data_IF_365781281835
#
_entry.id   IF_365781281835
#
_cell.length_a   1.000
_cell.length_b   1.000
_cell.length_c   1.000
_cell.angle_alpha   90.00
_cell.angle_beta   90.00
_cell.angle_gamma   90.00
#
_symmetry.space_group_name_H-M   'P 1'
#
loop_
_entity.id
_entity.type
_entity.pdbx_description
1 polymer ?
#
# COMPACT_ATOMS: atom_id res chain seq x y z
N UNK A 1 -25.89 12.65 15.12
CA UNK A 1 -26.71 12.45 14.17
C UNK A 1 -27.66 14.49 14.35
N UNK A 2 -28.24 14.62 13.41
CA UNK A 2 -29.03 15.64 12.92
C UNK A 2 -30.39 15.56 13.83
N UNK A 3 -31.27 16.21 14.80
CA UNK A 3 -32.43 15.91 14.81
C UNK A 3 -33.22 15.86 13.76
N UNK A 4 -33.25 14.34 13.19
CA UNK A 4 -34.13 14.18 12.16
C UNK A 4 -35.23 12.74 12.75
N UNK A 5 -36.40 13.52 12.91
CA UNK A 5 -37.54 12.77 13.16
C UNK A 5 -37.01 11.08 13.74
N UNK A 6 -37.45 11.09 15.06
CA UNK A 6 -36.92 9.84 15.56
C UNK A 6 -38.01 8.68 15.35
N UNK A 7 -38.59 8.78 14.33
CA UNK A 7 -40.39 7.82 13.83
C UNK A 7 -39.90 7.28 12.69
N UNK A 8 -38.76 7.62 12.02
CA UNK A 8 -38.18 7.19 10.24
C UNK A 8 -37.15 6.17 10.09
N UNK A 9 -36.88 4.68 10.51
CA UNK A 9 -35.57 4.19 10.40
C UNK A 9 -34.83 4.45 8.88
N UNK A 10 -33.90 5.19 8.84
CA UNK A 10 -33.31 5.71 7.38
C UNK A 10 -33.17 4.39 6.65
N UNK A 11 -33.63 3.28 5.64
CA UNK A 11 -33.42 2.44 5.30
C UNK A 11 -32.39 2.78 3.64
N UNK A 12 -32.18 4.05 3.42
CA UNK A 12 -30.65 4.34 2.94
C UNK A 12 -29.52 4.54 3.73
N UNK A 13 -29.68 4.50 4.69
CA UNK A 13 -28.38 4.52 6.10
C UNK A 13 -27.98 3.21 5.74
N UNK A 14 -28.72 1.95 6.43
CA UNK A 14 -28.88 0.87 6.88
C UNK A 14 -28.50 -0.07 5.38
N UNK A 15 -28.54 0.03 4.08
CA UNK A 15 -28.63 -0.26 2.70
C UNK A 15 -26.72 0.03 2.46
N UNK A 16 -26.66 1.43 3.31
CA UNK A 16 -25.43 1.73 2.73
C UNK A 16 -24.06 1.65 3.56
N UNK A 17 -24.65 1.03 5.23
CA UNK A 17 -24.08 0.27 6.13
C UNK A 17 -23.83 -1.24 5.75
N UNK A 18 -24.52 -2.31 5.04
CA UNK A 18 -23.93 -3.48 4.70
C UNK A 18 -23.34 -3.22 2.62
N UNK A 19 -23.79 -2.40 2.33
CA UNK A 19 -23.08 -2.11 0.79
C UNK A 19 -21.75 -2.13 1.23
N UNK A 20 -21.06 -1.12 2.33
CA UNK A 20 -20.03 -0.75 3.09
C UNK A 20 -19.46 -2.19 3.31
N UNK A 21 -19.63 -2.85 4.38
CA UNK A 21 -19.23 -4.23 4.66
C UNK A 21 -18.52 -5.01 3.46
N UNK A 22 -19.73 -5.35 2.33
CA UNK A 22 -19.58 -6.45 1.02
C UNK A 22 -18.17 -5.46 0.47
N UNK A 23 -17.61 -4.29 0.29
CA UNK A 23 -17.11 -3.28 -0.30
C UNK A 23 -15.50 -3.62 0.87
N UNK A 24 -15.93 -3.78 1.62
CA UNK A 24 -14.68 -3.91 2.96
C UNK A 24 -14.02 -4.90 2.76
N UNK A 25 -15.12 -6.39 2.71
CA UNK A 25 -14.23 -7.67 2.24
C UNK A 25 -13.94 -7.38 0.96
N UNK A 26 -14.59 -7.15 0.02
CA UNK A 26 -13.54 -7.40 -1.70
C UNK A 26 -12.16 -6.54 -1.30
N UNK A 27 -12.10 -5.56 -0.86
CA UNK A 27 -10.99 -4.98 -0.31
C UNK A 27 -10.07 -5.40 0.16
N UNK A 28 -10.61 -6.09 1.49
CA UNK A 28 -9.59 -7.26 2.20
C UNK A 28 -9.13 -8.66 1.35
N UNK A 29 -10.09 -8.81 0.53
CA UNK A 29 -9.41 -9.85 -0.80
C UNK A 29 -8.81 -9.66 -1.49
N UNK A 30 -8.82 -8.20 -1.94
CA UNK A 30 -7.32 -7.77 -2.98
C UNK A 30 -6.37 -7.80 -2.09
N UNK A 31 -6.45 -7.49 -1.03
CA UNK A 31 -5.28 -7.20 0.28
C UNK A 31 -4.56 -8.73 0.15
N UNK A 32 -5.12 -9.29 0.48
CA UNK A 32 -4.68 -11.30 0.51
C UNK A 32 -3.74 -11.41 -0.98
N UNK A 33 -4.66 -10.84 -1.75
CA UNK A 33 -3.76 -11.28 -3.10
C UNK A 33 -2.40 -10.65 -3.22
N UNK A 34 -2.50 -8.96 -2.60
CA UNK A 34 -1.39 -8.27 -2.83
C UNK A 34 -0.33 -9.41 -1.85
N UNK A 35 -0.69 -9.85 -0.67
CA UNK A 35 0.40 -10.08 0.38
C UNK A 35 1.17 -11.85 -0.54
N UNK A 36 -0.10 -12.40 -1.10
CA UNK A 36 0.29 -13.75 -1.61
C UNK A 36 1.54 -12.88 -2.67
N UNK A 37 1.16 -12.48 -3.72
CA UNK A 37 2.06 -12.00 -4.87
C UNK A 37 3.56 -11.03 -4.10
N UNK A 38 3.60 -9.99 -2.52
CA UNK A 38 4.43 -9.79 -2.25
C UNK A 38 4.97 -10.94 -1.23
N UNK A 39 4.81 -12.18 -0.79
CA UNK A 39 5.76 -13.61 -0.85
C UNK A 39 6.27 -13.91 -1.55
N UNK A 40 5.59 -14.15 -2.47
CA UNK A 40 6.25 -14.72 -4.36
C UNK A 40 7.62 -14.49 -4.39
N UNK A 41 6.89 -12.75 -4.29
CA UNK A 41 8.58 -12.06 -4.77
C UNK A 41 9.41 -12.18 -3.84
N UNK A 42 8.98 -12.16 -2.44
CA UNK A 42 10.23 -12.09 -1.58
C UNK A 42 10.53 -13.69 -1.98
N UNK A 43 10.11 -14.92 -2.17
CA UNK A 43 10.85 -16.25 -1.75
C UNK A 43 11.65 -16.16 -3.17
N UNK A 44 10.95 -15.79 -4.51
CA UNK A 44 12.11 -15.29 -5.54
C UNK A 44 13.31 -14.73 -5.22
N UNK A 45 13.35 -14.41 -4.75
CA UNK A 45 14.68 -13.17 -4.45
C UNK A 45 15.10 -12.94 -2.41
N UNK A 46 15.21 -14.30 -1.85
CA UNK A 46 15.28 -14.01 -0.87
C UNK A 46 16.93 -13.07 -0.21
N UNK A 47 18.21 -13.03 -1.05
CA UNK A 47 18.81 -12.54 -0.70
C UNK A 47 19.02 -10.87 -0.85
N UNK A 48 18.50 -9.76 -0.10
CA UNK A 48 18.26 -8.36 0.02
C UNK A 48 18.60 -7.67 1.07
N UNK A 49 19.37 -8.24 2.16
CA UNK A 49 19.89 -8.05 3.37
C UNK A 49 18.82 -7.43 4.46
N UNK A 50 19.00 -6.19 4.98
CA UNK A 50 18.22 -5.78 6.38
C UNK A 50 17.07 -5.14 5.90
N UNK A 51 16.98 -4.63 4.33
CA UNK A 51 15.75 -4.15 4.01
C UNK A 51 14.44 -4.63 3.77
N UNK A 52 14.83 -6.05 3.34
CA UNK A 52 14.17 -7.58 2.86
C UNK A 52 13.40 -7.46 4.47
N UNK A 53 14.00 -8.18 5.51
CA UNK A 53 13.33 -8.15 6.23
C UNK A 53 12.26 -7.18 6.99
N UNK A 54 12.91 -5.78 6.88
CA UNK A 54 12.27 -4.98 7.43
C UNK A 54 10.55 -5.31 6.77
N UNK A 55 10.61 -4.91 5.67
CA UNK A 55 9.57 -5.48 4.32
C UNK A 55 8.83 -6.25 4.99
N UNK A 56 9.57 -7.60 4.81
CA UNK A 56 8.40 -8.96 5.09
C UNK A 56 7.85 -8.72 6.54
N UNK A 57 8.67 -7.95 7.72
CA UNK A 57 8.00 -7.59 8.77
C UNK A 57 6.83 -6.78 9.30
N UNK A 58 6.77 -5.73 8.13
CA UNK A 58 5.84 -4.13 7.62
C UNK A 58 4.63 -5.29 7.53
N UNK A 59 4.80 -5.97 6.49
CA UNK A 59 3.86 -6.75 5.77
C UNK A 59 2.86 -7.61 6.61
N UNK A 60 3.71 -8.65 7.58
CA UNK A 60 3.07 -9.36 7.93
C UNK A 60 2.24 -9.23 9.03
N UNK A 61 2.43 -7.96 9.41
CA UNK A 61 2.48 -7.02 10.92
C UNK A 61 0.49 -6.73 10.13
N UNK A 62 0.97 -5.80 8.95
CA UNK A 62 -0.35 -4.99 8.54
C UNK A 62 -1.28 -6.16 7.81
N UNK A 63 -1.04 -7.50 7.33
CA UNK A 63 -1.65 -8.29 7.08
C UNK A 63 -2.53 -9.08 8.01
N UNK A 64 -1.45 -9.22 9.26
CA UNK A 64 -2.34 -9.79 10.11
C UNK A 64 -3.40 -8.85 10.67
N UNK A 65 -3.07 -7.65 10.97
CA UNK A 65 -4.29 -6.88 11.88
C UNK A 65 -5.17 -6.44 10.57
N UNK A 66 -4.90 -6.45 9.52
CA UNK A 66 -6.02 -6.45 8.42
C UNK A 66 -6.70 -7.78 8.49
N UNK A 67 -6.13 -9.22 8.79
CA UNK A 67 -6.76 -10.26 9.14
C UNK A 67 -7.93 -10.34 10.16
N UNK A 68 -7.52 -10.05 10.89
CA UNK A 68 -8.26 -9.79 12.75
C UNK A 68 -9.27 -8.83 12.46
N UNK A 69 -8.87 -7.80 11.82
CA UNK A 69 -10.11 -6.84 11.87
C UNK A 69 -11.49 -7.28 10.89
N UNK A 70 -10.98 -8.10 9.66
CA UNK A 70 -11.91 -8.68 8.96
C UNK A 70 -12.85 -9.37 9.47
N UNK A 71 -11.88 -10.73 9.77
CA UNK A 71 -12.94 -11.44 10.60
C UNK A 71 -13.52 -10.85 11.71
N UNK A 72 -13.21 -10.27 12.37
CA UNK A 72 -14.21 -9.75 13.26
C UNK A 72 -15.18 -8.65 12.97
N UNK A 73 -15.13 -8.10 11.94
CA UNK A 73 -16.38 -7.43 11.26
C UNK A 73 -16.89 -8.76 10.72
N UNK A 74 -16.90 -9.35 9.94
CA UNK A 74 -17.19 -10.58 9.16
C UNK A 74 -18.65 -11.44 11.06
N UNK A 75 -18.00 -11.69 11.36
CA UNK A 75 -18.62 -12.32 12.55
C UNK A 75 -19.02 -11.66 13.51
N UNK A 76 -19.15 -10.18 13.41
CA UNK A 76 -20.13 -9.10 14.38
C UNK A 76 -21.59 -8.83 12.86
N UNK A 77 -21.28 -8.72 11.84
CA UNK A 77 -22.16 -9.08 11.00
C UNK A 77 -22.99 -10.11 10.62
N UNK A 78 -22.44 -10.99 10.95
CA UNK A 78 -23.09 -12.75 11.57
C UNK A 78 -24.29 -12.37 12.50
N UNK A 79 -23.16 -11.41 13.70
CA UNK A 79 -24.71 -11.71 14.64
C UNK A 79 -25.90 -10.46 14.53
N UNK A 80 -25.18 -9.38 13.86
CA UNK A 80 -26.18 -8.21 13.94
C UNK A 80 -27.41 -9.07 12.14
N UNK A 81 -26.66 -9.46 11.47
CA UNK A 81 -27.66 -9.50 10.27
C UNK A 81 -28.63 -11.09 10.26
N UNK A 82 -28.11 -12.20 10.94
CA UNK A 82 -28.49 -13.46 11.23
C UNK A 82 -28.91 -13.93 12.89
N UNK A 83 -28.16 -13.69 13.60
CA UNK A 83 -28.06 -13.98 14.93
C UNK A 83 -29.29 -13.48 15.68
N UNK A 84 -29.25 -11.79 15.93
CA UNK A 84 -30.04 -10.83 16.13
C UNK A 84 -31.58 -11.29 15.90
N UNK A 85 -31.58 -11.17 14.37
CA UNK A 85 -32.58 -10.92 13.80
C UNK A 85 -34.03 -12.14 14.11
N UNK A 86 -33.18 -13.59 14.06
CA UNK A 86 -34.17 -14.41 14.40
C UNK A 86 -34.00 -14.65 16.48
N UNK A 87 -33.33 -14.17 17.14
CA UNK A 87 -33.84 -13.96 18.41
C UNK A 87 -34.69 -13.25 18.68
N UNK A 88 -35.08 -11.74 17.79
CA UNK A 88 -36.32 -11.09 17.74
C UNK A 88 -37.64 -11.29 17.06
N UNK A 89 -36.93 -12.94 16.09
CA UNK A 89 -38.54 -13.37 15.56
C UNK A 89 -39.40 -14.40 16.66
N UNK A 90 -38.20 -15.42 17.50
CA UNK A 90 -38.54 -15.64 18.47
C UNK A 90 -39.60 -15.32 19.27
N UNK A 91 -38.58 -14.12 19.90
CA UNK A 91 -39.31 -13.54 20.79
C UNK A 91 -40.50 -13.11 21.20
N UNK A 92 -41.24 -12.68 19.75
CA UNK A 92 -42.32 -13.04 19.17
C UNK A 92 -42.89 -11.36 18.75
N UNK A 93 -43.94 -10.84 18.87
CA UNK A 93 -44.51 -9.51 17.85
C UNK A 93 -44.45 -8.46 19.01
N UNK A 94 -44.50 -8.85 20.48
CA UNK A 94 -44.14 -7.92 21.34
C UNK A 94 -42.73 -6.85 21.63
N UNK A 95 -41.89 -7.54 20.94
CA UNK A 95 -40.63 -6.99 20.75
C UNK A 95 -40.05 -5.80 20.01
N UNK A 96 -39.35 -4.92 20.58
CA UNK A 96 -38.91 -4.01 19.51
C UNK A 96 -38.74 -4.43 17.84
N UNK A 97 -39.31 -3.47 17.20
CA UNK A 97 -38.64 -3.78 15.49
C UNK A 97 -37.00 -3.74 15.50
N UNK A 98 -36.91 -4.82 15.00
CA UNK A 98 -35.38 -5.22 14.71
C UNK A 98 -34.87 -3.99 13.73
N UNK A 99 -33.52 -3.21 14.33
CA UNK A 99 -33.00 -2.18 13.27
C UNK A 99 -31.65 -2.77 13.85
N UNK A 100 -30.83 -3.05 12.22
CA UNK A 100 -29.49 -3.33 12.08
C UNK A 100 -28.69 -1.85 13.44
N UNK A 101 -28.40 -1.30 12.94
CA UNK A 101 -27.58 0.07 13.50
C UNK A 101 -27.92 0.26 15.26
N UNK A 102 -29.09 -0.23 15.65
CA UNK A 102 -29.42 -0.26 17.05
C UNK A 102 -29.09 -1.24 17.64
N UNK A 103 -28.77 -2.81 17.03
CA UNK A 103 -28.56 -4.00 17.58
C UNK A 103 -26.86 -3.74 17.76
N UNK A 104 -26.27 -3.02 17.05
CA UNK A 104 -24.90 -2.49 16.63
C UNK A 104 -24.46 -1.93 17.84
N UNK A 105 -25.31 -0.84 17.89
CA UNK A 105 -24.92 0.49 19.47
C UNK A 105 -25.09 -0.63 20.67
N UNK A 106 -26.42 -1.42 21.10
CA UNK A 106 -26.65 -1.91 21.85
C UNK A 106 -25.36 -3.21 22.34
N UNK A 107 -24.93 -3.73 21.09
CA UNK A 107 -23.75 -4.46 21.38
C UNK A 107 -22.00 -4.30 21.08
N UNK A 108 -21.86 -3.28 20.73
CA UNK A 108 -20.65 -2.07 20.70
C UNK A 108 -20.18 -2.98 21.78
N UNK A 109 -19.84 -2.79 22.62
CA UNK A 109 -19.02 -3.72 23.64
C UNK A 109 -18.36 -4.98 23.62
N UNK A 110 -18.92 -6.06 22.47
CA UNK A 110 -18.90 -6.95 22.30
C UNK A 110 -17.73 -7.01 21.90
N UNK A 111 -16.40 -8.38 22.35
CA UNK A 111 -15.24 -8.69 22.48
C UNK A 111 -14.86 -8.65 20.94
N UNK A 112 -15.57 -9.35 20.21
CA UNK A 112 -15.54 -9.07 18.81
C UNK A 112 -15.60 -8.01 18.50
N UNK A 113 -16.49 -7.15 18.24
CA UNK A 113 -16.52 -5.49 18.06
C UNK A 113 -15.30 -4.96 18.05
N UNK A 114 -14.90 -5.27 19.75
CA UNK A 114 -14.13 -4.58 20.30
C UNK A 114 -12.63 -5.04 19.37
N UNK A 115 -12.34 -6.45 19.66
CA UNK A 115 -10.89 -6.63 18.56
C UNK A 115 -10.94 -6.12 17.32
N UNK A 116 -12.17 -5.96 16.68
CA UNK A 116 -11.92 -5.52 15.15
C UNK A 116 -11.50 -4.03 15.02
N UNK A 117 -12.33 -3.30 16.21
CA UNK A 117 -12.05 -1.84 16.03
C UNK A 117 -10.77 -1.52 16.11
N UNK A 118 -9.99 -2.06 17.31
CA UNK A 118 -8.54 -2.14 17.78
C UNK A 118 -7.79 -2.33 16.49
N UNK A 119 -7.81 -3.37 15.99
CA UNK A 119 -7.01 -4.07 15.05
C UNK A 119 -7.39 -3.24 13.72
N UNK A 120 -8.68 -2.14 13.45
CA UNK A 120 -8.76 -1.52 12.01
C UNK A 120 -7.97 -0.21 12.86
N UNK A 121 -7.80 0.33 13.96
CA UNK A 121 -7.47 1.55 14.14
C UNK A 121 -6.24 1.30 14.38
N UNK A 122 -5.12 0.74 14.90
CA UNK A 122 -3.61 -0.18 14.46
C UNK A 122 -3.49 0.30 12.99
N UNK A 123 -4.33 -0.75 11.96
CA UNK A 123 -3.72 -0.44 10.89
C UNK A 123 -3.02 0.49 9.92
N UNK A 124 -3.53 1.81 10.16
CA UNK A 124 -3.89 3.63 10.09
C UNK A 124 -2.10 3.61 11.03
N UNK A 125 -2.16 3.20 11.97
CA UNK A 125 -0.80 3.99 12.68
C UNK A 125 0.54 3.28 11.99
N UNK A 126 0.53 1.76 11.77
CA UNK A 126 1.28 1.19 11.13
C UNK A 126 1.25 1.67 9.88
N UNK A 127 0.34 2.46 8.88
CA UNK A 127 0.69 2.26 7.66
C UNK A 127 0.68 4.46 7.39
N UNK A 128 0.93 4.76 8.41
CA UNK A 128 1.59 6.46 8.59
C UNK A 128 2.60 6.36 8.98
N UNK A 129 3.12 5.75 9.71
CA UNK A 129 4.68 5.37 10.28
C UNK A 129 5.52 4.90 9.03
N UNK A 130 4.98 4.01 8.26
CA UNK A 130 5.88 3.55 7.14
C UNK A 130 5.63 4.73 6.02
N UNK A 131 4.65 5.55 6.07
CA UNK A 131 4.74 6.76 5.36
C UNK A 131 5.51 7.78 5.27
N UNK A 132 5.77 8.09 6.49
CA UNK A 132 6.53 9.32 7.13
C UNK A 132 7.87 8.68 7.23
N UNK A 133 7.91 7.34 7.59
CA UNK A 133 9.52 6.52 7.01
C UNK A 133 9.97 7.02 5.54
N UNK A 134 8.65 6.56 4.88
CA UNK A 134 9.43 7.03 3.18
C UNK A 134 9.30 7.78 2.77
N UNK A 135 8.69 9.10 3.61
CA UNK A 135 9.11 10.70 2.55
C UNK A 135 10.18 10.98 3.44
N UNK A 136 10.75 10.64 4.63
CA UNK A 136 12.14 10.50 4.72
C UNK A 136 13.45 10.01 3.67
N UNK A 137 13.23 8.77 3.37
CA UNK A 137 13.65 8.57 2.07
C UNK A 137 13.83 8.99 0.91
N UNK A 138 12.43 9.46 0.45
CA UNK A 138 12.43 10.49 -0.53
C UNK A 138 13.07 11.43 -0.71
N UNK A 139 13.00 12.76 0.37
CA UNK A 139 13.54 13.64 0.57
C UNK A 139 14.89 13.83 1.42
N UNK A 140 15.37 12.19 0.95
CA UNK A 140 17.19 12.19 1.76
C UNK A 140 17.39 12.78 3.39
N UNK A 141 16.59 12.09 3.83
CA UNK A 141 16.49 12.21 5.48
C UNK A 141 16.61 13.98 5.87
N UNK A 142 16.29 14.73 5.05
CA UNK A 142 15.87 16.18 5.57
C UNK A 142 14.56 16.47 6.98
N UNK A 143 15.57 16.50 8.04
CA UNK A 143 14.54 16.31 9.21
C UNK A 143 13.46 17.32 9.26
N UNK A 144 13.49 19.02 8.87
CA UNK A 144 13.17 19.95 8.78
C UNK A 144 11.50 19.65 8.25
N UNK A 145 11.37 18.57 7.27
CA UNK A 145 10.24 18.25 6.73
C UNK A 145 9.20 17.56 7.84
N UNK A 146 9.72 16.84 8.80
CA UNK A 146 9.11 16.03 10.04
C UNK A 146 8.58 17.36 10.86
N UNK A 147 8.73 18.73 11.19
CA UNK A 147 8.09 19.79 11.65
C UNK A 147 6.50 19.38 12.05
N UNK A 148 5.97 19.09 10.97
CA UNK A 148 4.56 19.28 10.63
C UNK A 148 3.56 17.69 10.81
N UNK A 149 4.35 16.87 9.73
CA UNK A 149 3.55 15.22 9.89
C UNK A 149 3.89 14.39 11.10
N UNK A 150 4.85 14.62 12.00
CA UNK A 150 5.13 14.18 13.41
C UNK A 150 4.32 14.48 14.22
N UNK A 151 4.03 15.86 14.86
CA UNK A 151 3.29 16.18 15.68
C UNK A 151 1.45 15.74 15.03
N UNK A 152 1.14 16.04 13.81
CA UNK A 152 -0.05 15.51 13.10
C UNK A 152 -0.16 13.78 13.49
N UNK A 153 0.83 13.53 13.32
CA UNK A 153 0.71 11.72 13.33
C UNK A 153 0.90 11.35 14.82
N UNK A 154 1.22 12.24 16.14
CA UNK A 154 0.87 12.22 17.07
C UNK A 154 -0.19 12.44 17.95
N UNK A 155 -0.94 13.29 17.33
CA UNK A 155 -2.42 13.91 17.45
C UNK A 155 -3.22 12.97 17.21
N UNK A 156 -3.14 12.05 15.84
CA UNK A 156 -3.89 11.18 15.75
C UNK A 156 -4.06 9.71 16.15
N UNK A 157 -2.74 9.50 16.45
CA UNK A 157 -2.31 8.21 17.01
C UNK A 157 -2.70 8.44 18.79
N UNK A 158 -2.97 9.97 19.36
CA UNK A 158 -3.44 10.01 20.55
C UNK A 158 -4.83 10.26 20.59
N UNK A 159 -5.40 10.71 19.57
CA UNK A 159 -7.04 10.55 19.04
C UNK A 159 -8.43 8.78 18.94
N UNK A 160 -7.08 8.38 19.09
CA UNK A 160 -7.84 6.93 18.46
C UNK A 160 -7.89 5.98 19.92
N UNK A 161 -7.72 6.67 20.97
CA UNK A 161 -7.70 5.95 22.86
C UNK A 161 -9.20 6.46 23.10
N UNK A 162 -10.01 7.93 22.69
CA UNK A 162 -11.19 8.61 23.03
C UNK A 162 -12.28 8.02 22.07
N UNK A 163 -11.57 7.44 20.72
CA UNK A 163 -12.43 7.27 19.67
C UNK A 163 -13.06 5.17 20.27
N UNK A 164 -12.01 4.75 20.28
CA UNK A 164 -12.15 3.42 20.89
C UNK A 164 -13.29 3.19 22.00
N UNK A 165 -12.96 4.14 23.02
CA UNK A 165 -13.57 3.83 24.48
C UNK A 165 -15.21 4.56 23.96
N UNK A 166 -15.49 5.44 23.41
CA UNK A 166 -16.55 6.09 23.15
C UNK A 166 -17.48 5.17 21.97
N UNK A 167 -16.31 4.60 21.15
CA UNK A 167 -16.77 3.56 20.13
C UNK A 167 -17.54 2.00 20.74
N UNK A 168 -17.00 1.57 21.99
CA UNK A 168 -17.50 0.59 22.65
C UNK A 168 -18.57 0.58 23.53
N UNK A 169 -19.04 1.99 23.48
CA UNK A 169 -20.17 2.17 24.44
C UNK A 169 -21.25 2.96 24.17
N UNK A 170 -21.14 2.55 22.87
CA UNK A 170 -22.52 2.87 22.32
C UNK A 170 -23.50 2.70 22.86
N UNK A 171 -23.86 2.08 23.57
CA UNK A 171 -25.43 1.43 24.36
C UNK A 171 -25.47 2.52 25.53
N UNK A 172 -24.18 3.92 26.04
CA UNK A 172 -24.73 4.72 26.38
C UNK A 172 -25.10 6.16 25.94
N UNK A 173 -26.37 6.49 26.24
CA UNK A 173 -26.47 8.09 25.09
C UNK A 173 -25.61 8.89 25.70
N UNK A 174 -24.60 8.52 26.61
CA UNK A 174 -23.61 10.24 26.91
C UNK A 174 -22.81 9.76 26.16
N UNK A 175 -22.24 8.71 25.32
CA UNK A 175 -21.21 8.40 24.34
C UNK A 175 -21.01 8.45 22.99
N UNK A 176 -22.08 8.14 22.67
CA UNK A 176 -22.89 8.79 21.02
C UNK A 176 -22.50 10.17 20.66
N UNK A 177 -22.39 10.97 21.50
CA UNK A 177 -22.28 12.28 20.23
C UNK A 177 -21.12 12.63 20.46
N UNK A 178 -20.03 11.85 21.58
CA UNK A 178 -18.58 12.41 21.78
C UNK A 178 -18.35 11.44 20.63
N UNK A 179 -18.54 9.84 20.55
CA UNK A 179 -18.00 8.89 19.19
C UNK A 179 -17.87 9.61 18.31
N UNK A 180 -19.19 10.09 17.76
CA UNK A 180 -18.88 11.32 16.25
C UNK A 180 -18.04 12.39 16.69
N UNK A 181 -18.05 12.91 17.54
CA UNK A 181 -17.38 14.25 17.09
C UNK A 181 -15.67 13.71 17.25
N UNK A 182 -15.36 12.89 18.36
CA UNK A 182 -14.21 12.35 18.35
C UNK A 182 -13.32 11.34 16.54
N UNK A 183 -14.40 10.74 16.45
CA UNK A 183 -14.11 9.91 14.62
C UNK A 183 -14.06 11.27 13.79
N UNK A 184 -14.93 12.43 13.75
CA UNK A 184 -14.53 13.53 12.95
C UNK A 184 -12.68 13.86 13.11
N UNK A 185 -12.83 14.26 13.99
CA UNK A 185 -11.58 14.30 14.66
C UNK A 185 -10.54 14.09 14.11
N UNK A 186 -10.46 12.66 14.65
CA UNK A 186 -9.50 11.17 14.18
C UNK A 186 -9.53 11.25 12.82
N UNK A 187 -10.50 11.23 11.84
CA UNK A 187 -10.51 11.00 10.52
C UNK A 187 -9.76 12.28 10.09
N UNK A 188 -10.03 13.46 10.18
CA UNK A 188 -9.66 14.37 9.58
C UNK A 188 -8.31 15.02 9.75
N UNK A 189 -7.80 14.54 10.99
CA UNK A 189 -6.43 14.10 11.63
C UNK A 189 -5.22 13.26 10.37
N UNK A 190 -6.13 11.83 10.57
CA UNK A 190 -5.60 11.05 9.60
C UNK A 190 -5.57 11.59 8.07
N UNK A 191 -6.46 12.32 7.74
CA UNK A 191 -6.23 12.52 5.97
C UNK A 191 -5.64 14.08 6.01
N UNK A 192 -5.25 14.80 7.12
CA UNK A 192 -4.70 15.92 6.76
C UNK A 192 -3.50 15.53 6.55
N UNK A 193 -2.74 14.41 7.50
CA UNK A 193 -1.69 13.81 7.58
C UNK A 193 -1.29 13.23 6.47
N UNK A 194 -2.37 12.49 5.49
CA UNK A 194 -2.23 11.75 4.28
C UNK A 194 -1.73 12.29 3.26
N UNK A 195 -2.90 13.56 2.84
CA UNK A 195 -2.82 14.41 2.05
C UNK A 195 -1.41 15.29 1.93
N UNK A 196 -0.89 15.42 3.41
CA UNK A 196 0.48 16.73 3.52
C UNK A 196 1.42 15.71 3.16
N UNK A 197 1.77 14.44 3.93
CA UNK A 197 2.43 13.57 2.94
C UNK A 197 2.10 13.15 1.51
N UNK A 198 1.51 12.98 1.23
CA UNK A 198 1.17 13.09 -0.54
C UNK A 198 1.50 13.89 -1.60
N UNK A 199 1.39 15.02 -1.06
CA UNK A 199 1.74 16.58 -1.79
C UNK A 199 3.21 16.17 -1.79
N UNK A 200 3.61 16.29 -0.26
CA UNK A 200 5.38 16.53 -0.66
C UNK A 200 6.15 15.53 -0.95
N UNK A 201 5.35 14.05 -1.20
CA UNK A 201 6.33 12.98 -2.03
C UNK A 201 5.86 13.40 -3.60
N UNK A 202 4.53 13.81 -4.30
CA UNK A 202 3.89 14.23 -5.31
C UNK A 202 5.18 15.69 -5.84
N UNK A 203 5.34 16.62 -5.19
CA UNK A 203 6.53 17.28 -5.45
C UNK A 203 7.66 17.06 -5.55
N UNK A 204 8.59 15.96 -4.77
CA UNK A 204 9.62 15.40 -4.41
C UNK A 204 9.51 15.04 -6.13
N UNK A 205 8.85 14.05 -6.36
CA UNK A 205 8.67 12.94 -7.77
C UNK A 205 8.72 13.84 -8.66
N UNK A 206 7.99 15.25 -8.81
CA UNK A 206 7.57 15.50 -9.98
C UNK A 206 8.72 16.29 -10.43
N UNK A 207 9.54 16.75 -9.61
CA UNK A 207 10.82 17.81 -9.64
C UNK A 207 11.89 16.58 -9.64
N UNK A 208 11.87 15.61 -9.10
CA UNK A 208 12.84 14.78 -9.91
C UNK A 208 12.66 14.18 -10.84
N UNK A 209 11.79 13.78 -11.65
CA UNK A 209 11.42 13.12 -12.50
C UNK A 209 12.46 13.83 -13.90
N UNK A 210 12.09 14.94 -14.38
CA UNK A 210 13.51 15.88 -15.52
C UNK A 210 14.90 15.11 -14.84
N UNK A 211 15.25 15.06 -13.71
CA UNK A 211 16.23 14.62 -14.07
C UNK A 211 16.76 13.38 -13.84
N UNK A 212 15.70 12.75 -13.06
CA UNK A 212 16.03 10.91 -13.66
C UNK A 212 15.90 10.39 -15.36
N UNK A 213 15.21 11.16 -16.22
CA UNK A 213 15.25 10.83 -17.26
C UNK A 213 16.12 11.48 -18.00
N UNK A 214 17.01 12.36 -17.69
CA UNK A 214 18.30 12.94 -18.65
C UNK A 214 19.72 11.61 -17.84
N UNK A 215 19.13 10.91 -16.47
CA UNK A 215 20.67 10.09 -15.98
C UNK A 215 20.06 8.42 -16.59
N UNK A 216 18.95 8.24 -16.70
CA UNK A 216 18.54 6.78 -16.76
C UNK A 216 18.13 6.46 -18.26
N UNK A 217 18.06 7.81 -19.04
CA UNK A 217 17.38 7.46 -20.66
C UNK A 217 15.58 7.60 -20.21
N UNK A 218 14.89 7.66 -21.55
CA UNK A 218 13.69 7.77 -21.27
C UNK A 218 12.46 6.70 -21.02
N UNK A 219 13.05 5.41 -21.79
CA UNK A 219 13.00 4.20 -21.28
C UNK A 219 12.68 3.39 -19.96
N UNK A 220 13.52 3.49 -19.53
CA UNK A 220 14.07 3.26 -18.25
C UNK A 220 13.20 4.05 -16.99
N UNK A 221 13.11 4.98 -17.13
CA UNK A 221 12.70 6.06 -16.63
C UNK A 221 11.16 5.75 -16.48
N UNK A 222 10.89 5.65 -17.19
CA UNK A 222 9.00 5.33 -17.29
C UNK A 222 8.87 4.64 -16.11
N UNK A 223 9.15 3.48 -15.69
CA UNK A 223 8.88 2.54 -14.90
C UNK A 223 8.58 3.16 -13.42
N UNK A 224 9.66 4.56 -13.67
CA UNK A 224 9.64 5.31 -12.02
C UNK A 224 8.90 6.30 -11.80
N UNK A 225 8.37 7.05 -13.23
CA UNK A 225 7.84 8.27 -13.46
C UNK A 225 7.09 8.40 -14.38
N UNK A 226 6.30 7.37 -14.68
CA UNK A 226 5.03 7.05 -15.26
C UNK A 226 4.00 7.98 -13.90
N UNK A 227 3.13 8.73 -14.46
CA UNK A 227 1.78 9.79 -13.76
C UNK A 227 1.01 8.53 -12.73
N UNK A 228 1.21 7.42 -13.30
CA UNK A 228 0.44 6.24 -12.52
C UNK A 228 1.03 5.92 -11.26
N UNK A 229 2.24 5.75 -12.11
CA UNK A 229 3.22 5.37 -10.57
C UNK A 229 3.24 6.55 -9.40
N UNK A 230 3.68 7.73 -10.11
CA UNK A 230 3.38 9.00 -8.99
C UNK A 230 2.17 8.89 -8.18
N UNK A 231 1.07 8.86 -9.01
CA UNK A 231 -0.05 8.55 -8.11
C UNK A 231 0.15 7.72 -6.65
N UNK A 232 0.25 6.36 -7.37
CA UNK A 232 0.60 4.76 -6.27
C UNK A 232 1.36 5.21 -5.36
N UNK A 233 2.59 5.85 -5.93
CA UNK A 233 3.45 5.63 -4.89
C UNK A 233 3.14 7.21 -3.97
N UNK A 234 2.60 8.55 -4.16
CA UNK A 234 2.21 9.24 -3.58
C UNK A 234 1.44 8.83 -2.22
N UNK A 235 0.83 7.85 -2.22
CA UNK A 235 0.03 7.09 -1.30
C UNK A 235 -1.60 8.17 -1.89
N UNK A 236 -1.64 8.78 -2.85
CA UNK A 236 -3.03 9.28 -3.34
C UNK A 236 -4.40 9.11 -3.01
N UNK A 237 -4.34 7.49 -3.89
CA UNK A 237 -5.96 6.42 -3.48
C UNK A 237 -6.50 6.52 -2.56
N UNK A 238 -5.49 6.29 -1.56
CA UNK A 238 -5.87 6.54 -0.12
C UNK A 238 -6.36 7.21 0.36
N UNK A 239 -5.51 8.94 0.19
CA UNK A 239 -5.93 10.38 0.51
C UNK A 239 -7.54 10.41 -0.21
N UNK A 240 -7.51 10.10 -1.64
CA UNK A 240 -8.81 10.76 -2.09
C UNK A 240 -10.42 9.96 -1.62
N UNK A 241 -9.96 8.60 -1.14
CA UNK A 241 -10.67 7.73 -0.13
C UNK A 241 -11.20 8.55 1.00
N UNK A 242 -10.38 8.71 1.67
CA UNK A 242 -10.33 9.60 2.43
C UNK A 242 -11.04 11.14 2.20
N UNK A 243 -10.48 11.54 1.77
CA UNK A 243 -11.94 12.58 1.31
C UNK A 243 -12.98 13.04 1.17
N UNK A 244 -13.13 11.54 0.13
CA UNK A 244 -14.86 11.35 0.05
C UNK A 244 -15.63 10.93 1.32
N UNK A 245 -14.80 9.85 1.89
CA UNK A 245 -15.76 10.05 2.71
C UNK A 245 -15.74 11.41 3.92
N UNK A 246 -14.71 11.98 3.99
CA UNK A 246 -15.02 12.90 4.78
C UNK A 246 -15.53 14.22 4.47
N UNK A 247 -15.76 14.40 3.43
CA UNK A 247 -17.27 15.12 2.82
C UNK A 247 -17.91 14.55 2.46
N UNK A 248 -18.36 13.46 2.62
CA UNK A 248 -19.73 12.62 2.79
C UNK A 248 -20.14 12.87 4.61
N UNK A 249 -18.99 12.71 5.75
CA UNK A 249 -19.34 12.44 6.80
C UNK A 249 -19.62 14.08 7.60
N UNK A 250 -19.05 15.13 6.69
CA UNK A 250 -19.31 16.60 7.37
C UNK A 250 -20.29 16.84 6.73
N UNK A 251 -21.01 16.24 5.50
CA UNK A 251 -22.25 16.54 4.78
C UNK A 251 -23.55 15.92 5.81
N UNK A 252 -23.30 14.91 6.37
CA UNK A 252 -23.88 14.11 7.28
C UNK A 252 -25.05 12.71 6.43
N UNK A 253 -24.17 13.11 4.87
CA UNK A 253 -24.86 12.03 4.46
C UNK A 253 -24.85 10.35 4.33
N UNK A 254 -26.02 10.07 4.11
CA UNK A 254 -26.12 8.35 4.37
C UNK A 254 -24.87 7.68 3.93
N UNK A 255 -24.67 7.81 2.63
CA UNK A 255 -23.16 7.07 2.07
C UNK A 255 -22.28 6.93 2.94
N UNK A 256 -21.88 7.92 3.74
CA UNK A 256 -20.67 7.95 4.50
C UNK A 256 -20.50 6.54 5.47
N UNK A 257 -21.78 5.65 5.54
CA UNK A 257 -21.54 4.12 6.09
C UNK A 257 -20.98 3.48 5.11
N UNK A 258 -20.84 3.77 4.02
CA UNK A 258 -20.49 3.17 2.48
C UNK A 258 -18.91 3.23 2.26
N UNK A 259 -18.97 3.94 2.88
CA UNK A 259 -17.20 4.77 2.33
C UNK A 259 -16.78 4.65 3.77
N UNK A 260 -16.94 4.48 5.09
CA UNK A 260 -16.30 4.12 6.13
C UNK A 260 -15.53 2.75 6.28
N UNK A 261 -16.56 2.12 6.01
CA UNK A 261 -16.52 0.51 6.15
C UNK A 261 -15.06 0.42 5.57
N UNK A 262 -14.83 0.36 4.12
CA UNK A 262 -13.68 -0.03 3.33
C UNK A 262 -12.71 0.53 3.85
N UNK A 263 -12.54 2.04 4.15
CA UNK A 263 -11.34 2.80 4.08
C UNK A 263 -9.95 2.75 4.92
N UNK A 264 -10.39 2.20 5.88
CA UNK A 264 -8.97 1.75 6.98
C UNK A 264 -8.30 0.49 5.58
N UNK A 265 -8.77 -0.63 4.94
CA UNK A 265 -8.61 -1.72 4.07
C UNK A 265 -8.18 -0.99 2.68
N UNK A 266 -8.81 0.06 1.98
CA UNK A 266 -7.96 1.06 1.41
C UNK A 266 -7.10 1.25 1.36
N UNK A 267 -6.86 1.98 2.78
CA UNK A 267 -5.28 2.37 3.45
C UNK A 267 -4.01 1.67 3.13
N UNK A 268 -4.82 -0.07 4.13
CA UNK A 268 -3.92 -0.94 4.43
C UNK A 268 -3.30 -1.23 2.71
N UNK A 269 -4.50 -1.15 1.25
CA UNK A 269 -3.91 -1.53 0.13
C UNK A 269 -3.09 -1.03 -0.28
N UNK A 270 -3.38 0.67 -0.18
CA UNK A 270 -1.95 1.32 -0.59
C UNK A 270 -0.83 1.33 -0.46
N UNK A 271 -0.83 1.29 0.99
CA UNK A 271 0.53 0.87 1.44
C UNK A 271 0.90 -0.52 1.11
N UNK A 272 0.47 -1.45 0.81
CA UNK A 272 0.66 -2.69 0.42
C UNK A 272 1.03 -2.72 -0.93
N UNK A 273 0.36 -2.16 -1.66
CA UNK A 273 1.13 -1.77 -3.15
C UNK A 273 2.38 -1.17 -3.54
N UNK A 274 2.33 -0.21 -2.82
CA UNK A 274 3.77 0.64 -2.38
C UNK A 274 5.24 -0.60 -1.82
N UNK A 275 4.92 -1.30 -0.63
CA UNK A 275 6.00 -2.08 -0.18
C UNK A 275 6.51 -3.25 -1.59
N UNK A 276 4.90 -3.82 -2.15
CA UNK A 276 5.19 -4.71 -3.27
C UNK A 276 5.91 -3.88 -4.42
N UNK A 277 6.04 -2.66 -4.88
CA UNK A 277 6.95 -2.04 -5.76
C UNK A 277 8.57 -2.06 -5.35
N UNK A 278 8.13 -1.35 -3.87
CA UNK A 278 9.68 -1.74 -2.83
C UNK A 278 10.47 -2.95 -3.16
N UNK A 279 9.52 -4.22 -2.59
CA UNK A 279 10.06 -5.49 -2.77
C UNK A 279 10.39 -5.69 -5.00
N UNK A 280 10.06 -5.14 -5.75
CA UNK A 280 10.16 -5.50 -6.83
C UNK A 280 11.34 -4.77 -7.79
N UNK A 281 11.91 -3.78 -6.60
CA UNK A 281 12.85 -2.68 -7.22
C UNK A 281 12.08 -1.88 -7.96
N UNK A 282 11.25 -1.17 -8.02
CA UNK A 282 10.20 -0.29 -9.15
C UNK A 282 9.80 0.75 -8.24
N UNK A 283 9.97 0.90 -6.67
CA UNK A 283 10.33 1.97 -6.15
C UNK A 283 11.08 3.02 -5.93
N UNK A 284 10.87 4.09 -5.52
CA UNK A 284 11.92 5.12 -5.37
C UNK A 284 13.19 4.81 -4.32
N UNK A 285 13.96 4.36 -4.26
CA UNK A 285 14.84 3.86 -3.39
C UNK A 285 15.95 4.90 -2.99
N UNK A 286 16.38 4.96 -1.72
CA UNK A 286 17.96 5.82 -1.41
C UNK A 286 18.81 5.97 -3.00
N UNK A 287 19.07 4.76 -3.27
CA UNK A 287 20.10 4.99 -4.41
C UNK A 287 19.89 5.57 -5.67
N UNK A 288 18.44 5.31 -5.60
CA UNK A 288 17.85 5.91 -7.12
C UNK A 288 17.77 7.67 -7.36
N UNK A 289 17.53 8.00 -5.74
CA UNK A 289 17.36 8.99 -4.95
C UNK A 289 18.86 10.44 -5.44
N UNK A 290 19.33 9.30 -4.62
CA UNK A 290 20.81 9.53 -4.89
C UNK A 290 21.48 9.95 -6.23
N UNK A 291 21.24 8.82 -7.00
CA UNK A 291 22.14 8.97 -8.82
C UNK A 291 20.97 9.84 -9.25
N UNK A 292 19.53 10.29 -8.91
CA UNK A 292 18.77 11.42 -9.60
C UNK A 292 19.32 12.81 -9.24
N UNK A 293 20.31 12.49 -7.92
CA UNK A 293 20.61 14.36 -7.40
C UNK A 293 21.83 14.30 -7.89
N UNK A 294 22.53 13.59 -7.84
CA UNK A 294 24.29 13.46 -8.32
C UNK A 294 24.48 13.42 -9.57
N UNK A 295 23.33 13.14 -10.86
CA UNK A 295 23.85 12.77 -12.19
C UNK A 295 24.46 11.78 -13.17
N UNK A 296 25.26 10.99 -11.86
CA UNK A 296 25.93 9.79 -11.55
C UNK A 296 25.26 7.99 -11.14
N UNK A 297 25.00 7.15 -11.94
CA UNK A 297 25.03 6.00 -11.38
C UNK A 297 26.20 5.35 -11.78
N UNK A 298 27.08 5.30 -10.26
CA UNK A 298 27.90 3.86 -10.20
C UNK A 298 26.61 2.67 -9.72
N UNK A 299 26.11 2.13 -10.89
CA UNK A 299 26.09 0.86 -11.11
C UNK A 299 26.68 -0.36 -11.15
N UNK A 300 26.86 -0.63 -9.68
CA UNK A 300 27.65 -1.76 -9.66
C UNK A 300 27.12 -2.60 -10.54
N UNK A 301 27.02 -3.03 -11.01
CA UNK A 301 26.93 -4.67 -11.95
C UNK A 301 27.44 -5.20 -11.11
N UNK A 302 27.17 -5.99 -10.13
CA UNK A 302 27.81 -7.25 -9.79
C UNK A 302 27.67 -8.26 -10.63
N UNK A 303 28.34 -8.61 -12.05
CA UNK A 303 28.30 -9.70 -12.74
C UNK A 303 29.49 -10.52 -12.58
N UNK A 304 28.67 -11.35 -11.32
CA UNK A 304 29.07 -12.58 -11.00
C UNK A 304 28.83 -13.53 -12.19
N UNK A 305 28.39 -13.06 -12.81
CA UNK A 305 27.92 -14.03 -14.34
C UNK A 305 28.20 -13.53 -15.43
N UNK A 306 29.79 -13.06 -15.68
CA UNK A 306 30.36 -12.56 -16.71
C UNK A 306 30.74 -14.07 -17.65
N UNK A 307 30.00 -14.48 -18.53
CA UNK A 307 30.74 -15.44 -19.59
C UNK A 307 31.23 -14.53 -20.42
N UNK A 308 33.13 -15.04 -19.77
CA UNK A 308 33.97 -14.67 -20.49
C UNK A 308 34.03 -14.64 -21.79
N UNK A 309 33.77 -14.09 -22.99
CA UNK A 309 34.04 -14.65 -23.98
C UNK A 309 35.46 -14.05 -24.39
N UNK A 310 36.30 -15.50 -24.69
CA UNK A 310 37.32 -15.82 -25.18
C UNK A 310 37.67 -15.46 -26.08
N UNK A 311 37.86 -14.21 -26.32
CA UNK A 311 38.97 -13.72 -27.68
C UNK A 311 39.99 -14.73 -28.02
N UNK A 312 40.11 -15.27 -29.21
CA UNK A 312 41.26 -16.45 -29.43
C UNK A 312 42.41 -15.12 -29.91
N UNK A 313 43.56 -15.52 -29.24
CA UNK A 313 44.36 -14.14 -29.43
C UNK A 313 45.13 -14.83 -30.88
N UNK A 314 44.80 -14.16 -31.69
CA UNK A 314 45.85 -15.04 -33.12
C UNK A 314 47.20 -13.79 -33.01
N UNK A 315 47.84 -14.55 -31.95
CA UNK A 315 49.61 -14.32 -32.04
C UNK A 315 50.21 -16.13 -32.72
N UNK A 316 50.99 -15.15 -33.66
CA UNK A 316 52.01 -16.10 -34.24
C UNK A 316 51.62 -17.08 -35.57
N UNK A 317 51.56 -15.89 -36.27
CA UNK A 317 51.70 -16.75 -38.04
C UNK A 317 53.24 -17.15 -38.56
N UNK A 318 53.80 -16.34 -37.53
CA UNK A 318 55.71 -16.97 -38.24
C UNK A 318 56.07 -17.45 -37.18
N UNK A 319 56.08 -18.79 -38.16
CA UNK A 319 57.13 -20.16 -38.00
C UNK A 319 56.44 -21.26 -38.37
N UNK A 320 55.72 -21.28 -39.66
CA UNK A 320 55.36 -22.55 -40.22
C UNK A 320 55.56 -22.75 -41.50
N UNK A 321 56.07 -20.99 -42.61
CA UNK A 321 56.27 -20.82 -44.04
C UNK A 321 57.80 -21.04 -45.13
N UNK A 322 58.78 -21.21 -44.32
CA UNK A 322 60.39 -21.25 -44.26
C UNK A 322 61.06 -22.81 -44.08
N UNK A 323 59.74 -23.78 -44.49
CA UNK A 323 60.25 -25.20 -44.73
C UNK A 323 59.60 -25.94 -46.37
N UNK A 324 59.76 -24.52 -47.16
CA UNK A 324 59.43 -25.48 -48.56
C UNK A 324 60.41 -24.84 -49.28
N UNK A 325 61.68 -24.96 -49.25
CA UNK A 325 62.69 -24.83 -50.30
C UNK A 325 63.07 -25.50 -51.76
N UNK A 326 62.74 -25.80 -52.48
CA UNK A 326 62.93 -26.22 -53.89
C UNK A 326 64.36 -26.69 -53.89
N UNK A 327 65.26 -27.59 -54.33
CA UNK A 327 64.86 -27.87 -55.68
C UNK A 327 65.08 -28.70 -56.31
N UNK A 328 64.54 -29.20 -58.22
CA UNK A 328 65.32 -30.05 -58.94
C UNK A 328 65.36 -31.46 -59.04
N UNK A 329 64.42 -31.70 -59.79
CA UNK A 329 64.76 -32.28 -61.18
C UNK A 329 63.88 -33.38 -62.34
N UNK A 330 64.16 -32.71 -63.54
CA UNK A 330 63.94 -34.20 -64.81
C UNK A 330 62.15 -33.66 -65.23
N UNK A 331 61.84 -33.71 -66.23
CA UNK A 331 62.50 -33.57 -68.05
C UNK A 331 61.30 -33.69 -68.78
N UNK A 332 61.17 -32.87 -69.71
CA UNK A 332 60.24 -33.53 -71.09
C UNK A 332 58.79 -33.59 -70.85
N UNK A 333 57.52 -33.21 -71.90
CA UNK A 333 57.38 -32.47 -73.55
C UNK A 333 56.94 -32.75 -73.97
N UNK A 334 56.17 -31.89 -74.84
CA UNK A 334 54.98 -32.29 -75.72
C UNK A 334 53.07 -31.78 -75.64
N UNK A 335 52.33 -31.02 -75.83
CA UNK A 335 52.43 -30.31 -77.35
C UNK A 335 51.06 -30.26 -77.32
N UNK A 336 50.56 -28.96 -77.97
CA UNK A 336 49.73 -28.47 -79.06
C UNK A 336 48.49 -29.70 -79.14
N UNK A 337 47.41 -29.09 -79.33
CA UNK A 337 46.51 -27.19 -80.12
C UNK A 337 44.92 -27.76 -79.16
N UNK A 338 44.20 -26.66 -79.83
CA UNK A 338 44.32 -25.42 -80.46
C UNK A 338 42.79 -24.49 -80.05
#
# INVERSE_FOLDING_TARGET
MAIMDSSQVDVRFERAEFDGILIAILAYGALVMLFIQLLRVLLVRPKRGKVFWGITAYSSILFTLASMAAGGKIKFAEYIYVTSRINVALEGPSTDSWIPSQVFKDHAGSTMNIMSRVCTLLTPWIGDAFMIYRLMVIWSYKWWMLIIPVPLYISHVGMSIPVIIADTRLDQARWEPKSHRYGIVFHTLCVALNLLISLLITVKLLTMRKKLEIALGKLNAYFYTSKFTILVESGAFATLWGIVYLATLAQKHWSQAAFLQPYYYVIALTRMIIVLKMAQNQAWSRDIVSAASHGVMDWEVSSSHTISVEVPHTGNVENGLEQMKSPDSSVTSSHTLG
#
